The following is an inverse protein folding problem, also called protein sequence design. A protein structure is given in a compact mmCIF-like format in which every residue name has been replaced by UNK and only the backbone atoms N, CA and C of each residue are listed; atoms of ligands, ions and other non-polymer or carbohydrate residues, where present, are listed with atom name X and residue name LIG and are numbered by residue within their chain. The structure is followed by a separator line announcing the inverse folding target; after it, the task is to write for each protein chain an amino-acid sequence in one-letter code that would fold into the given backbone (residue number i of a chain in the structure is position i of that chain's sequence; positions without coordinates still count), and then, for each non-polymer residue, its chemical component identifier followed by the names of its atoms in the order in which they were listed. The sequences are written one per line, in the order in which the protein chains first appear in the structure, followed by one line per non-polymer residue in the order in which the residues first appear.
data_IF_337814005121
#
_entry.id   IF_337814005121
#
_cell.length_a   1.000
_cell.length_b   1.000
_cell.length_c   1.000
_cell.angle_alpha   90.00
_cell.angle_beta   90.00
_cell.angle_gamma   90.00
#
_symmetry.space_group_name_H-M   'P 1'
#
loop_
_entity.id
_entity.type
_entity.pdbx_description
1 polymer ?
#
# COMPACT_ATOMS: atom_id res chain seq x y z
N UNK A 1 -53.19 40.47 -57.27
CA UNK A 1 -53.06 40.21 -56.24
C UNK A 1 -52.28 38.17 -56.51
N UNK A 2 -51.41 38.27 -57.30
CA UNK A 2 -50.50 37.03 -57.26
C UNK A 2 -49.11 37.16 -56.73
N UNK A 3 -48.65 36.16 -55.31
CA UNK A 3 -47.69 35.80 -54.89
C UNK A 3 -46.69 34.97 -54.71
N UNK A 4 -45.82 35.51 -55.33
CA UNK A 4 -44.13 35.05 -55.98
C UNK A 4 -44.01 33.66 -55.05
N UNK A 5 -43.68 32.13 -55.83
CA UNK A 5 -43.26 31.08 -55.37
C UNK A 5 -41.60 31.21 -56.10
N UNK A 6 -40.86 31.44 -54.29
CA UNK A 6 -39.10 31.33 -54.30
C UNK A 6 -39.28 30.08 -53.53
N UNK A 7 -38.59 29.61 -53.92
CA UNK A 7 -37.72 28.05 -53.28
C UNK A 7 -36.53 28.69 -52.88
N UNK A 8 -36.61 28.52 -51.21
CA UNK A 8 -35.42 28.90 -50.52
C UNK A 8 -35.24 27.14 -50.39
N UNK A 9 -34.53 26.93 -50.78
CA UNK A 9 -33.22 24.98 -50.26
C UNK A 9 -32.52 25.57 -49.36
N UNK A 10 -33.19 24.80 -47.89
CA UNK A 10 -32.49 25.15 -46.71
C UNK A 10 -31.54 23.60 -46.52
N UNK A 11 -30.62 24.36 -46.43
CA UNK A 11 -29.18 23.69 -46.04
C UNK A 11 -29.19 23.42 -44.52
N UNK A 12 -29.39 22.07 -44.32
CA UNK A 12 -29.61 21.10 -43.25
C UNK A 12 -27.97 21.27 -42.36
N UNK A 13 -27.84 22.25 -41.58
CA UNK A 13 -26.71 21.86 -40.99
C UNK A 13 -26.73 21.06 -39.87
N UNK A 14 -26.16 19.71 -40.34
CA UNK A 14 -25.64 19.24 -38.96
C UNK A 14 -24.70 19.30 -37.65
N UNK A 15 -25.92 19.61 -37.11
CA UNK A 15 -25.20 20.19 -35.85
C UNK A 15 -24.57 19.03 -34.90
N UNK A 16 -23.34 18.42 -35.35
CA UNK A 16 -22.56 16.94 -34.16
C UNK A 16 -22.33 17.94 -33.38
N UNK A 17 -23.44 16.98 -32.81
CA UNK A 17 -23.88 16.62 -30.82
C UNK A 17 -22.09 16.29 -30.26
N UNK A 18 -21.29 16.47 -30.44
CA UNK A 18 -20.17 16.07 -29.10
C UNK A 18 -20.72 15.64 -28.12
N UNK A 19 -21.54 14.82 -27.55
CA UNK A 19 -21.15 14.48 -26.52
C UNK A 19 -20.02 14.37 -25.70
N UNK A 20 -19.96 15.69 -24.89
CA UNK A 20 -18.76 16.05 -23.83
C UNK A 20 -19.57 14.87 -22.85
N UNK A 21 -19.04 13.64 -22.63
CA UNK A 21 -18.89 13.06 -21.34
C UNK A 21 -18.46 13.96 -20.61
N UNK A 22 -19.31 14.84 -19.84
CA UNK A 22 -18.48 15.55 -18.93
C UNK A 22 -17.98 14.07 -17.57
N UNK A 23 -16.55 14.13 -17.89
CA UNK A 23 -15.75 13.62 -16.43
C UNK A 23 -16.49 14.24 -15.34
N UNK A 24 -16.82 13.03 -14.46
CA UNK A 24 -17.20 12.94 -13.11
C UNK A 24 -16.07 13.79 -11.98
N UNK A 25 -15.68 15.11 -12.42
CA UNK A 25 -15.27 15.89 -11.49
C UNK A 25 -15.33 15.70 -10.03
N UNK A 26 -14.55 15.58 -8.96
CA UNK A 26 -14.77 15.42 -7.32
C UNK A 26 -14.77 16.78 -7.34
N UNK A 27 -14.82 17.40 -5.97
CA UNK A 27 -15.38 18.91 -5.33
C UNK A 27 -14.82 18.50 -4.74
N UNK A 28 -13.82 19.63 -4.21
CA UNK A 28 -12.65 19.98 -2.80
C UNK A 28 -13.55 20.25 -1.92
N UNK A 29 -14.16 19.58 -0.97
CA UNK A 29 -15.02 19.75 0.12
C UNK A 29 -14.54 21.16 0.99
N UNK A 30 -13.46 21.64 1.36
CA UNK A 30 -12.68 22.16 1.68
C UNK A 30 -11.41 23.16 1.40
N UNK A 31 -10.56 23.74 1.13
CA UNK A 31 -9.15 24.16 1.23
C UNK A 31 -8.34 22.95 1.17
N UNK A 32 -7.70 22.66 0.59
CA UNK A 32 -6.77 21.06 -0.22
C UNK A 32 -5.26 21.06 -0.03
N UNK A 33 -4.60 21.04 0.52
CA UNK A 33 -3.04 20.57 0.61
C UNK A 33 -2.65 19.53 -0.67
N UNK A 34 -1.87 19.75 -1.70
CA UNK A 34 -1.37 18.54 -2.69
C UNK A 34 -0.46 17.77 -1.77
N UNK A 35 0.20 16.28 -2.25
CA UNK A 35 1.26 15.78 -1.62
C UNK A 35 1.92 14.75 -2.72
N UNK A 36 2.80 14.90 -2.71
CA UNK A 36 4.11 14.29 -3.45
C UNK A 36 4.27 13.05 -3.50
N UNK A 37 3.74 12.26 -2.10
CA UNK A 37 2.89 10.88 -2.65
C UNK A 37 1.65 10.72 -1.27
N UNK A 38 0.99 9.43 -1.03
CA UNK A 38 -0.02 9.21 -0.57
C UNK A 38 0.63 8.89 0.99
N UNK A 39 0.92 9.58 1.66
CA UNK A 39 1.53 9.61 2.77
C UNK A 39 1.54 11.08 3.75
N UNK A 40 1.08 11.10 4.91
CA UNK A 40 1.00 12.63 5.61
C UNK A 40 2.03 13.00 5.98
N UNK A 41 3.11 12.18 5.73
CA UNK A 41 4.94 12.93 6.16
C UNK A 41 5.49 13.25 4.64
N UNK A 42 4.30 13.47 3.53
CA UNK A 42 4.85 13.80 2.12
C UNK A 42 5.01 14.97 2.34
N UNK A 43 6.08 15.62 1.66
CA UNK A 43 6.49 17.12 1.19
C UNK A 43 4.72 17.57 0.51
N UNK A 44 4.56 18.77 1.47
CA UNK A 44 3.07 19.49 0.81
C UNK A 44 3.07 20.33 0.39
N UNK A 45 2.09 20.91 -0.57
CA UNK A 45 1.88 22.00 -1.47
C UNK A 45 0.64 22.62 -0.55
N UNK A 46 0.83 23.90 -0.21
CA UNK A 46 -0.48 24.64 0.45
C UNK A 46 -1.23 24.55 -0.67
N UNK A 47 -2.43 24.45 -0.15
CA UNK A 47 -4.16 25.21 -0.79
C UNK A 47 -3.75 24.70 -2.63
N UNK A 48 -3.65 23.64 -2.94
CA UNK A 48 -3.82 23.39 -4.53
C UNK A 48 -4.98 23.53 -4.98
N UNK A 49 -6.09 23.07 -3.95
CA UNK A 49 -7.61 23.25 -4.31
C UNK A 49 -8.37 24.70 -3.52
N UNK A 50 -9.15 25.25 -4.02
CA UNK A 50 -10.10 25.76 -3.42
C UNK A 50 -10.80 24.79 -2.50
N UNK A 51 -11.73 25.52 -1.81
CA UNK A 51 -13.57 25.02 -1.70
C UNK A 51 -14.29 25.04 -2.70
N UNK A 52 -15.13 23.81 -3.32
CA UNK A 52 -15.73 23.97 -4.09
C UNK A 52 -15.26 23.93 -5.82
N UNK A 53 -13.59 23.39 -5.65
CA UNK A 53 -13.29 23.40 -6.76
C UNK A 53 -13.39 22.34 -7.29
N UNK A 54 -13.04 21.85 -8.66
CA UNK A 54 -13.16 20.46 -9.10
C UNK A 54 -11.99 19.85 -9.43
N UNK A 55 -11.81 18.64 -8.96
CA UNK A 55 -10.35 17.63 -9.12
C UNK A 55 -10.63 17.07 -10.27
N UNK A 56 -10.00 16.92 -11.30
CA UNK A 56 -9.99 15.68 -12.03
C UNK A 56 -9.07 14.68 -11.32
N UNK A 57 -9.08 13.69 -10.75
CA UNK A 57 -8.93 12.59 -10.26
C UNK A 57 -8.48 11.35 -11.44
N UNK A 58 -7.44 11.30 -11.58
CA UNK A 58 -6.33 10.61 -12.40
C UNK A 58 -7.04 8.93 -12.03
N UNK A 59 -6.35 8.75 -10.57
CA UNK A 59 -6.45 7.28 -9.77
C UNK A 59 -7.16 7.56 -8.74
N UNK A 60 -6.86 6.27 -8.02
CA UNK A 60 -6.91 6.17 -6.42
C UNK A 60 -6.06 5.08 -5.92
N UNK A 61 -5.72 5.37 -4.80
CA UNK A 61 -4.63 4.36 -3.90
C UNK A 61 -4.46 4.23 -2.75
N UNK A 62 -4.04 3.62 -1.83
CA UNK A 62 -3.98 3.72 -0.35
C UNK A 62 -2.81 4.07 0.37
N UNK A 63 -2.52 4.81 1.31
CA UNK A 63 -1.44 4.91 1.71
C UNK A 63 -2.13 5.47 3.32
N UNK A 64 -1.42 6.33 3.78
CA UNK A 64 -1.23 6.76 5.27
C UNK A 64 -2.41 7.29 5.72
N UNK A 65 -2.96 6.49 6.71
CA UNK A 65 -4.09 6.79 7.34
C UNK A 65 -4.20 8.62 7.45
N UNK A 66 -5.10 9.44 6.79
CA UNK A 66 -5.60 10.68 7.54
C UNK A 66 -6.78 11.07 7.63
N UNK A 67 -7.34 11.87 8.37
CA UNK A 67 -8.67 12.42 8.39
C UNK A 67 -9.64 10.96 9.14
N UNK A 68 -9.14 9.54 9.11
CA UNK A 68 -10.08 8.19 9.19
C UNK A 68 -10.06 7.66 8.06
N UNK A 69 -9.52 7.80 7.07
CA UNK A 69 -9.56 7.45 5.69
C UNK A 69 -7.83 6.90 5.16
N UNK A 70 -7.53 5.67 4.80
CA UNK A 70 -6.34 5.57 4.16
C UNK A 70 -6.04 5.70 2.69
N UNK A 71 -7.38 5.99 2.06
CA UNK A 71 -7.61 6.47 0.83
C UNK A 71 -6.65 7.76 0.34
N UNK A 72 -6.18 8.08 -1.10
CA UNK A 72 -5.74 8.62 -1.76
C UNK A 72 -6.05 9.25 -2.99
N UNK A 73 -6.43 9.94 -3.60
CA UNK A 73 -7.06 10.51 -5.16
C UNK A 73 -5.42 11.35 -5.28
N UNK A 74 -4.94 10.91 -6.70
CA UNK A 74 -4.44 11.33 -7.69
C UNK A 74 -4.92 12.31 -8.62
N UNK A 75 -4.20 13.39 -8.86
CA UNK A 75 -4.76 14.16 -9.67
C UNK A 75 -3.90 14.35 -10.72
N UNK A 76 -2.72 13.50 -11.13
CA UNK A 76 -1.99 14.29 -12.43
C UNK A 76 -0.85 14.34 -11.35
N UNK A 77 -0.63 15.12 -10.61
CA UNK A 77 0.75 16.12 -10.08
C UNK A 77 0.35 15.91 -8.55
N UNK A 78 -0.43 15.84 -7.65
CA UNK A 78 -0.57 15.50 -6.48
C UNK A 78 -1.64 14.35 -5.63
N UNK A 79 -0.97 14.54 -4.54
CA UNK A 79 -2.01 13.28 -3.91
C UNK A 79 -2.90 14.10 -2.54
N UNK A 80 -3.90 13.67 -2.67
CA UNK A 80 -5.13 14.28 -1.96
C UNK A 80 -5.71 13.33 -1.22
N UNK A 81 -5.78 13.77 0.14
CA UNK A 81 -6.41 12.59 0.93
C UNK A 81 -7.61 12.57 0.87
N UNK A 82 -8.69 11.19 1.02
CA UNK A 82 -9.99 11.13 0.01
C UNK A 82 -11.38 11.41 1.08
N UNK A 83 -10.77 11.58 2.33
CA UNK A 83 -11.70 12.28 3.77
C UNK A 83 -12.07 14.01 2.83
N UNK A 84 -11.78 14.69 2.03
CA UNK A 84 -12.00 15.94 1.58
C UNK A 84 -12.66 15.82 0.43
N UNK A 85 -12.54 14.59 -0.05
CA UNK A 85 -13.06 14.89 -1.77
C UNK A 85 -13.71 13.98 -2.05
N UNK A 86 -15.79 14.36 -2.37
CA UNK A 86 -16.90 14.05 -2.25
C UNK A 86 -17.31 13.09 -3.33
N UNK A 87 -16.78 11.74 -3.05
CA UNK A 87 -16.73 10.66 -3.77
C UNK A 87 -18.25 10.35 -3.66
N UNK A 88 -18.65 9.91 -2.69
CA UNK A 88 -20.23 9.43 -1.86
C UNK A 88 -19.89 8.17 -1.59
N UNK A 89 -18.62 7.00 -1.36
CA UNK A 89 -18.32 6.14 -1.65
C UNK A 89 -17.45 6.07 0.35
N UNK A 90 -17.93 4.95 1.31
CA UNK A 90 -17.09 5.04 1.88
C UNK A 90 -15.89 3.82 2.35
N UNK A 91 -15.43 3.63 1.34
CA UNK A 91 -13.82 3.04 0.22
C UNK A 91 -13.89 3.59 -1.15
N UNK A 92 -12.74 2.80 -1.84
CA UNK A 92 -12.82 3.45 -3.42
C UNK A 92 -13.49 3.63 -4.10
N UNK A 93 -13.63 4.66 -4.66
CA UNK A 93 -15.04 5.02 -5.92
C UNK A 93 -14.82 3.84 -6.86
N UNK A 94 -15.57 3.34 -7.24
CA UNK A 94 -15.68 2.37 -8.27
C UNK A 94 -15.81 2.86 -9.90
N UNK A 95 -16.10 4.04 -9.69
CA UNK A 95 -15.82 4.86 -11.40
C UNK A 95 -13.71 4.99 -11.55
N UNK A 96 -13.60 5.34 -10.60
CA UNK A 96 -12.25 5.72 -10.62
C UNK A 96 -10.72 5.17 -10.24
N UNK A 97 -10.37 4.25 -11.62
CA UNK A 97 -9.27 3.75 -11.65
C UNK A 97 -8.44 3.66 -10.81
N UNK A 98 -7.83 2.58 -10.34
CA UNK A 98 -6.47 2.62 -9.22
C UNK A 98 -4.98 2.79 -9.64
N UNK A 99 -4.35 3.90 -9.41
CA UNK A 99 -3.08 4.93 -9.58
C UNK A 99 -2.05 3.09 -10.08
N UNK A 100 -1.87 2.71 -11.41
CA UNK A 100 -1.66 2.45 -12.12
C UNK A 100 -0.11 3.10 -12.33
N UNK A 101 1.54 2.81 -11.54
CA UNK A 101 2.28 3.46 -11.51
C UNK A 101 2.76 3.88 -12.50
N UNK A 102 2.84 5.29 -12.81
CA UNK A 102 3.16 5.87 -14.10
C UNK A 102 3.28 7.11 -14.66
N UNK A 103 4.39 7.83 -13.84
CA UNK A 103 4.46 9.62 -14.04
C UNK A 103 5.87 9.99 -13.61
N UNK A 104 7.50 9.36 -13.43
CA UNK A 104 8.24 10.16 -13.34
C UNK A 104 9.76 8.69 -13.55
N UNK A 105 10.41 9.17 -14.52
CA UNK A 105 11.78 8.69 -15.02
C UNK A 105 12.42 8.63 -13.56
N UNK A 106 13.03 7.43 -13.10
CA UNK A 106 13.95 7.42 -11.98
C UNK A 106 13.78 5.71 -12.03
N UNK A 107 14.80 5.04 -12.23
CA UNK A 107 14.87 3.37 -12.44
C UNK A 107 14.57 3.04 -11.13
N UNK A 108 13.48 2.08 -10.97
CA UNK A 108 13.46 0.90 -9.84
C UNK A 108 12.34 0.26 -9.77
N UNK A 109 12.03 -1.09 -11.03
CA UNK A 109 10.98 -2.40 -11.23
C UNK A 109 9.82 -1.96 -10.43
N UNK A 110 8.99 -1.82 -10.78
CA UNK A 110 7.78 -2.02 -10.62
C UNK A 110 6.62 -2.41 -11.02
N UNK A 111 6.44 -3.44 -11.64
CA UNK A 111 5.85 -4.23 -12.61
C UNK A 111 4.56 -4.61 -11.27
N UNK A 112 3.29 -4.82 -11.27
CA UNK A 112 2.30 -4.85 -10.04
C UNK A 112 2.41 -6.24 -9.87
N UNK A 113 3.20 -6.38 -9.22
CA UNK A 113 3.48 -7.92 -8.12
C UNK A 113 4.04 -7.27 -6.95
N UNK A 114 4.17 -8.65 -5.80
CA UNK A 114 5.27 -8.05 -4.72
C UNK A 114 6.58 -8.24 -5.11
N UNK A 115 6.84 -8.18 -6.48
CA UNK A 115 8.15 -8.65 -7.30
C UNK A 115 9.35 -8.88 -6.49
N UNK A 116 8.79 -9.79 -5.38
CA UNK A 116 10.07 -10.27 -4.01
C UNK A 116 9.94 -9.36 -3.15
N UNK A 117 9.13 -8.91 -2.60
CA UNK A 117 9.19 -7.63 -2.08
C UNK A 117 8.04 -7.14 -1.44
N UNK A 118 7.43 -7.22 0.17
CA UNK A 118 6.80 -6.58 0.59
C UNK A 118 5.68 -5.40 -0.07
N UNK A 119 4.36 -5.42 -0.53
CA UNK A 119 3.91 -4.45 -1.21
C UNK A 119 3.28 -3.27 -0.34
N UNK A 120 2.77 -1.88 -0.34
CA UNK A 120 2.44 -0.80 0.82
C UNK A 120 1.48 -1.02 1.91
N UNK A 121 0.88 -2.04 1.36
CA UNK A 121 -0.74 -2.98 2.60
C UNK A 121 0.28 -3.50 3.04
N UNK A 122 1.53 -4.93 2.40
CA UNK A 122 1.87 -5.46 3.58
C UNK A 122 2.74 -4.83 4.41
N UNK A 123 3.13 -3.52 4.16
CA UNK A 123 4.15 -2.88 5.15
C UNK A 123 3.41 -1.96 6.20
N UNK A 124 2.63 -1.76 5.89
CA UNK A 124 1.74 -0.72 6.97
C UNK A 124 0.84 -1.81 7.77
N UNK A 125 0.45 -2.93 7.00
CA UNK A 125 0.12 -4.61 7.66
C UNK A 125 1.49 -4.64 8.90
N UNK A 126 2.41 -4.75 8.59
CA UNK A 126 3.62 -5.16 9.64
C UNK A 126 3.82 -3.87 10.87
N UNK A 127 4.15 -2.78 10.13
CA UNK A 127 3.86 -1.64 11.19
C UNK A 127 2.79 -1.43 12.15
N UNK A 128 2.00 -1.68 11.66
CA UNK A 128 0.90 -2.09 13.01
C UNK A 128 0.89 -2.61 14.10
N UNK A 129 2.07 -4.01 13.83
CA UNK A 129 2.17 -4.92 14.58
C UNK A 129 3.32 -4.76 15.32
N UNK A 130 4.19 -4.23 14.54
CA UNK A 130 5.79 -3.49 15.20
C UNK A 130 5.49 -2.36 16.18
N UNK A 131 4.58 -1.40 15.80
CA UNK A 131 4.90 -0.14 16.50
C UNK A 131 5.53 0.72 16.04
N UNK A 132 5.31 2.01 16.21
CA UNK A 132 6.40 3.05 16.06
C UNK A 132 7.27 3.55 17.04
N UNK A 133 8.69 3.71 17.17
CA UNK A 133 9.65 4.37 18.48
C UNK A 133 10.51 5.36 17.29
N UNK A 134 9.89 6.95 17.90
CA UNK A 134 11.10 7.89 17.17
C UNK A 134 11.82 7.58 17.96
N UNK A 135 12.65 7.31 19.13
CA UNK A 135 13.53 7.63 19.78
C UNK A 135 14.45 6.29 19.93
N UNK A 136 15.40 5.94 20.26
CA UNK A 136 16.34 4.60 20.48
C UNK A 136 15.66 3.90 21.97
N UNK A 137 15.82 2.62 21.70
CA UNK A 137 14.72 2.11 23.23
C UNK A 137 15.66 0.87 23.32
N UNK A 138 15.27 -0.06 24.88
CA UNK A 138 15.84 -1.65 24.89
C UNK A 138 14.43 -2.07 24.13
N UNK A 139 14.86 -3.12 23.43
CA UNK A 139 13.49 -4.12 23.19
C UNK A 139 13.20 -5.35 24.17
N UNK A 140 13.38 -5.17 25.55
CA UNK A 140 13.31 -6.55 26.51
C UNK A 140 14.17 -7.20 26.21
N UNK A 141 15.05 -7.58 25.33
CA UNK A 141 16.20 -8.43 24.91
C UNK A 141 17.14 -8.07 25.37
N UNK A 142 17.32 -6.62 25.64
CA UNK A 142 18.74 -5.85 25.73
C UNK A 142 19.26 -5.01 24.41
N UNK A 143 18.56 -5.09 23.21
CA UNK A 143 19.32 -4.39 22.32
C UNK A 143 18.93 -3.53 22.02
N UNK A 144 19.50 -2.78 21.66
CA UNK A 144 19.38 -1.08 20.91
C UNK A 144 18.23 -1.03 19.70
N UNK A 145 17.08 -0.14 19.67
CA UNK A 145 16.42 -0.33 18.82
C UNK A 145 16.15 0.69 18.71
N UNK A 146 15.02 0.76 17.07
CA UNK A 146 15.02 2.22 17.19
C UNK A 146 13.68 1.96 15.76
N UNK A 147 12.58 2.76 15.64
CA UNK A 147 11.83 2.97 14.75
C UNK A 147 10.78 1.81 14.64
N UNK A 148 10.86 1.23 13.78
CA UNK A 148 9.62 -0.54 13.90
C UNK A 148 10.74 -1.54 13.65
N UNK A 149 11.61 -1.53 15.03
CA UNK A 149 11.91 -3.12 15.62
C UNK A 149 13.32 -3.03 14.67
N UNK A 150 13.96 -1.95 14.05
CA UNK A 150 15.44 -1.91 13.73
C UNK A 150 16.24 -2.15 14.65
N UNK A 151 17.26 -3.22 14.85
CA UNK A 151 17.81 -3.51 15.63
C UNK A 151 19.46 -2.98 15.46
N UNK A 152 19.54 -1.83 16.37
CA UNK A 152 21.00 -1.12 16.24
C UNK A 152 22.56 -1.48 16.79
N UNK A 153 22.69 -3.05 17.51
CA UNK A 153 23.22 -3.66 18.02
C UNK A 153 24.11 -4.74 16.35
N UNK A 154 22.49 -5.15 15.61
CA UNK A 154 23.19 -5.85 14.12
C UNK A 154 23.74 -4.75 13.44
N UNK A 155 23.05 -3.67 13.25
CA UNK A 155 23.13 -2.51 12.51
C UNK A 155 24.43 -1.19 12.66
N UNK A 156 25.47 -1.46 13.98
CA UNK A 156 25.47 -0.72 14.63
C UNK A 156 27.10 0.48 13.97
N UNK A 157 26.89 0.52 13.01
CA UNK A 157 27.47 1.66 12.23
C UNK A 157 26.56 2.60 11.66
N UNK A 158 25.56 2.11 11.12
CA UNK A 158 24.57 2.77 10.39
C UNK A 158 23.51 3.91 11.52
N UNK A 159 23.42 3.02 12.69
CA UNK A 159 22.80 3.58 13.95
C UNK A 159 23.94 4.55 14.63
N UNK A 160 25.09 4.82 14.57
CA UNK A 160 25.29 5.99 14.53
C UNK A 160 25.61 7.21 13.65
N UNK A 161 25.29 6.92 12.79
CA UNK A 161 24.37 8.06 12.03
C UNK A 161 22.69 8.62 11.85
N UNK A 162 22.51 7.43 12.69
CA UNK A 162 20.91 8.17 13.54
C UNK A 162 20.49 8.73 13.97
N UNK A 163 20.16 10.24 13.84
CA UNK A 163 19.78 11.29 14.02
C UNK A 163 18.09 10.73 15.34
N UNK A 164 17.76 10.79 16.61
CA UNK A 164 16.71 10.28 16.76
C UNK A 164 16.48 11.74 17.43
N UNK A 165 15.22 12.09 17.60
CA UNK A 165 13.78 11.84 17.19
C UNK A 165 14.11 11.05 15.51
N UNK A 166 13.85 9.91 14.84
CA UNK A 166 13.52 9.76 13.46
C UNK A 166 12.08 10.16 13.55
N UNK A 167 11.72 10.39 11.77
CA UNK A 167 10.44 10.38 11.25
C UNK A 167 9.62 9.05 11.19
N UNK A 168 8.06 8.41 11.14
CA UNK A 168 7.49 7.76 10.43
C UNK A 168 8.27 7.25 9.08
N UNK A 169 8.58 8.15 8.23
CA UNK A 169 9.08 7.39 7.10
C UNK A 169 10.21 7.24 6.88
N UNK A 170 11.00 7.75 8.03
CA UNK A 170 12.48 7.06 8.14
C UNK A 170 12.80 6.05 8.82
N UNK A 171 11.40 5.74 9.89
CA UNK A 171 11.26 4.49 10.33
C UNK A 171 10.75 3.10 9.50
N UNK A 172 9.80 3.67 7.95
CA UNK A 172 9.61 3.04 7.49
C UNK A 172 10.44 2.65 6.61
N UNK A 173 11.35 3.30 6.47
CA UNK A 173 12.83 3.03 5.21
C UNK A 173 13.75 2.44 6.08
N UNK A 174 13.97 2.20 7.10
CA UNK A 174 14.65 1.36 7.92
C UNK A 174 14.22 0.01 7.90
N UNK A 175 13.07 -0.25 8.34
CA UNK A 175 12.10 -1.62 8.23
C UNK A 175 11.87 -2.06 7.01
N UNK A 176 12.30 -1.38 5.97
CA UNK A 176 12.12 -1.83 4.38
C UNK A 176 13.40 -2.24 3.92
N UNK A 177 14.02 -1.62 4.64
CA UNK A 177 15.56 -2.15 4.67
C UNK A 177 16.08 -3.58 5.37
N UNK A 178 15.66 -4.05 6.50
CA UNK A 178 16.07 -4.99 7.19
C UNK A 178 14.88 -6.29 6.50
N UNK A 179 13.77 -5.61 5.96
CA UNK A 179 12.88 -6.60 5.37
C UNK A 179 13.47 -7.99 4.25
N UNK A 180 14.27 -7.13 3.92
CA UNK A 180 15.17 -7.60 2.85
C UNK A 180 15.30 -9.25 2.60
N UNK A 181 15.95 -9.72 4.42
CA UNK A 181 16.40 -10.90 4.37
C UNK A 181 15.20 -11.82 4.97
N UNK A 182 14.15 -11.55 5.07
CA UNK A 182 12.88 -11.64 5.27
C UNK A 182 12.37 -12.02 4.16
N UNK A 183 11.77 -11.53 3.08
CA UNK A 183 11.54 -11.61 1.83
C UNK A 183 12.37 -12.64 1.57
N UNK A 184 13.77 -12.54 0.99
CA UNK A 184 14.19 -13.69 0.44
C UNK A 184 14.26 -14.79 1.08
N UNK A 185 14.06 -15.19 2.54
CA UNK A 185 13.94 -16.26 3.14
C UNK A 185 12.57 -16.86 2.83
N UNK A 186 11.72 -15.76 2.83
CA UNK A 186 10.16 -16.66 2.07
C UNK A 186 10.27 -16.77 0.63
N UNK A 187 10.82 -15.89 -0.34
CA UNK A 187 10.99 -16.57 -1.64
C UNK A 187 11.43 -18.10 -1.61
N UNK A 188 12.73 -17.92 -0.80
CA UNK A 188 13.29 -19.78 -1.02
C UNK A 188 12.67 -20.62 -0.68
N UNK A 189 11.65 -20.27 0.18
CA UNK A 189 11.19 -21.26 0.70
C UNK A 189 9.95 -22.23 -0.30
N UNK A 190 9.82 -21.00 -1.17
CA UNK A 190 8.70 -21.47 -2.33
C UNK A 190 9.25 -21.54 -3.72
N UNK A 191 11.20 -21.12 -3.85
CA UNK A 191 11.97 -21.26 -4.95
C UNK A 191 11.84 -22.60 -5.80
N UNK A 192 10.96 -23.58 -5.40
CA UNK A 192 11.12 -25.19 -6.71
C UNK A 192 9.68 -25.24 -6.63
N UNK A 193 8.62 -24.24 -6.87
CA UNK A 193 7.30 -24.66 -6.68
C UNK A 193 6.84 -23.39 -8.38
N UNK A 194 6.12 -24.05 -9.21
CA UNK A 194 5.75 -23.57 -10.03
C UNK A 194 5.11 -22.57 -10.49
N UNK A 195 4.40 -22.32 -9.14
CA UNK A 195 3.12 -21.05 -9.08
C UNK A 195 3.84 -20.47 -7.73
N UNK A 196 4.08 -19.00 -8.10
CA UNK A 196 3.70 -17.92 -6.93
C UNK A 196 3.10 -17.74 -6.06
N UNK A 197 3.75 -17.37 -4.78
CA UNK A 197 2.07 -17.18 -3.85
C UNK A 197 1.80 -15.51 -4.83
N UNK A 198 0.51 -15.83 -4.24
CA UNK A 198 -0.30 -14.36 -4.09
C UNK A 198 0.24 -13.28 -2.93
N UNK A 199 0.53 -11.79 -3.07
CA UNK A 199 0.78 -10.93 -2.32
C UNK A 199 0.61 -11.18 -1.16
N UNK A 200 -0.64 -11.41 -1.13
CA UNK A 200 -0.84 -11.44 0.52
C UNK A 200 -1.06 -12.80 1.28
N UNK A 201 -0.27 -13.69 0.65
CA UNK A 201 0.13 -15.13 1.36
C UNK A 201 1.36 -14.72 1.33
N UNK A 202 2.60 -13.68 0.45
CA UNK A 202 3.72 -13.60 0.62
C UNK A 202 3.90 -12.70 1.90
N UNK A 203 3.22 -11.52 1.93
CA UNK A 203 2.58 -10.22 3.01
C UNK A 203 3.09 -10.67 4.20
N UNK A 204 1.87 -11.61 4.53
CA UNK A 204 1.39 -12.83 5.37
C UNK A 204 2.63 -13.41 6.24
N UNK A 205 3.33 -14.56 5.29
CA UNK A 205 4.12 -15.20 5.29
C UNK A 205 6.16 -13.95 6.16
N UNK A 206 6.34 -13.30 5.49
CA UNK A 206 7.22 -12.28 5.65
C UNK A 206 7.04 -11.44 6.70
N UNK A 207 6.19 -10.85 7.40
CA UNK A 207 5.33 -10.41 8.32
C UNK A 207 5.27 -11.69 9.90
N UNK A 208 5.29 -13.07 9.62
CA UNK A 208 5.29 -13.89 10.60
C UNK A 208 7.04 -14.20 11.00
N UNK A 209 7.62 -14.29 9.30
CA UNK A 209 9.41 -14.51 9.18
C UNK A 209 10.01 -13.25 10.28
N UNK A 210 9.71 -11.83 10.02
CA UNK A 210 9.73 -11.19 10.49
C UNK A 210 9.44 -10.51 11.99
N UNK A 211 8.52 -11.41 12.74
CA UNK A 211 8.32 -11.61 13.73
C UNK A 211 9.20 -12.67 14.85
N UNK A 212 9.39 -14.00 14.17
CA UNK A 212 10.01 -15.31 14.64
C UNK A 212 11.47 -15.51 13.88
N UNK A 213 11.79 -14.25 12.90
CA UNK A 213 13.12 -14.72 12.50
C UNK A 213 13.29 -15.87 11.79
N UNK A 214 14.37 -15.55 10.85
CA UNK A 214 14.47 -16.40 9.56
C UNK A 214 14.35 -18.12 10.17
N UNK A 215 15.42 -18.18 11.50
CA UNK A 215 15.60 -19.54 12.24
C UNK A 215 13.77 -20.11 12.62
N UNK A 216 13.25 -19.18 13.07
CA UNK A 216 11.59 -19.71 13.51
C UNK A 216 11.25 -20.04 12.33
N UNK A 217 10.93 -19.08 11.10
CA UNK A 217 10.36 -19.55 10.40
C UNK A 217 10.94 -20.91 9.61
N UNK A 218 11.96 -21.48 9.48
CA UNK A 218 12.61 -22.38 8.72
C UNK A 218 12.26 -23.70 9.80
N UNK A 219 12.30 -23.21 11.07
CA UNK A 219 11.41 -24.66 12.09
C UNK A 219 10.30 -24.53 12.15
N UNK A 220 9.48 -23.68 11.62
CA UNK A 220 7.73 -23.81 11.67
C UNK A 220 7.11 -25.32 10.73
N UNK A 221 6.29 -25.42 11.63
CA UNK A 221 4.92 -26.00 10.67
C UNK A 221 4.94 -25.43 9.04
N UNK A 222 4.19 -24.00 9.04
CA UNK A 222 3.97 -23.32 8.15
C UNK A 222 5.13 -23.83 7.25
N UNK A 223 6.60 -23.66 7.43
CA UNK A 223 7.60 -23.68 6.55
C UNK A 223 7.61 -25.42 5.95
N UNK A 224 7.24 -25.95 6.98
CA UNK A 224 7.00 -27.41 6.22
C UNK A 224 6.32 -27.72 5.40
N UNK A 225 5.23 -27.28 5.45
CA UNK A 225 3.60 -27.34 5.14
C UNK A 225 3.64 -26.23 4.01
N UNK A 226 4.83 -25.38 3.48
CA UNK A 226 4.91 -24.25 2.30
C UNK A 226 5.07 -25.64 0.89
N UNK A 227 6.24 -26.62 1.21
CA UNK A 227 6.83 -27.44 0.38
C UNK A 227 5.29 -28.27 -0.19
N UNK A 228 4.95 -29.01 0.62
CA UNK A 228 3.41 -29.29 0.18
C UNK A 228 2.46 -28.23 -0.81
N UNK A 229 2.52 -26.80 -0.50
CA UNK A 229 1.52 -25.81 -0.62
C UNK A 229 0.22 -26.64 -0.38
N UNK A 230 0.25 -26.56 0.81
CA UNK A 230 -0.75 -27.10 1.96
C UNK A 230 -1.46 -25.54 2.63
N UNK A 231 -1.78 -24.48 1.19
CA UNK A 231 -2.08 -23.41 2.18
C UNK A 231 -3.21 -23.25 3.09
N UNK A 232 -4.22 -24.85 2.98
CA UNK A 232 -5.47 -24.36 4.49
C UNK A 232 -4.48 -24.91 5.09
N UNK A 233 -3.73 -26.11 5.47
CA UNK A 233 -2.82 -26.28 6.55
C UNK A 233 -2.37 -24.70 7.26
N UNK A 234 -1.09 -24.27 6.15
CA UNK A 234 -0.76 -22.76 6.24
C UNK A 234 -1.50 -22.08 7.37
N UNK A 235 -2.82 -21.78 6.63
CA UNK A 235 -3.83 -20.71 7.10
C UNK A 235 -4.45 -21.24 8.75
N UNK A 236 -4.65 -22.55 8.95
CA UNK A 236 -4.78 -22.88 10.24
C UNK A 236 -3.81 -23.10 11.26
N UNK A 237 -2.43 -23.27 10.71
CA UNK A 237 -1.44 -23.29 11.92
C UNK A 237 -0.73 -21.99 11.95
N UNK A 238 -0.71 -20.47 11.46
CA UNK A 238 -1.22 -19.30 11.81
C UNK A 238 -0.94 -19.24 13.64
N UNK A 239 -2.26 -19.63 14.15
CA UNK A 239 -3.10 -19.41 15.63
C UNK A 239 -2.28 -20.47 16.35
N UNK A 240 -1.94 -21.02 16.13
CA UNK A 240 -1.02 -22.41 16.94
C UNK A 240 0.44 -22.31 16.89
N UNK A 241 0.93 -21.83 16.19
CA UNK A 241 2.28 -21.70 16.67
C UNK A 241 3.00 -20.52 16.66
N UNK A 242 4.26 -20.48 17.87
CA UNK A 242 4.79 -19.43 17.88
C UNK A 242 4.07 -18.04 18.70
N UNK A 243 3.15 -18.63 19.87
CA UNK A 243 2.15 -18.20 20.32
C UNK A 243 2.77 -17.03 21.38
N UNK A 244 3.79 -17.47 21.91
CA UNK A 244 4.64 -16.82 23.29
C UNK A 244 3.45 -16.63 24.67
N UNK A 245 2.79 -18.05 25.16
CA UNK A 245 2.10 -17.75 26.02
C UNK A 245 0.78 -17.62 25.29
N UNK A 246 0.68 -17.04 24.13
CA UNK A 246 -0.83 -16.47 23.70
C UNK A 246 -1.08 -15.17 23.50
N UNK A 247 0.37 -14.33 24.05
CA UNK A 247 0.51 -13.20 23.31
C UNK A 247 0.09 -12.56 22.36
N UNK A 248 0.80 -13.80 21.51
CA UNK A 248 1.25 -13.20 19.51
C UNK A 248 -0.33 -13.81 19.35
N UNK A 249 -1.02 -14.54 19.84
CA UNK A 249 -2.96 -14.90 18.72
C UNK A 249 -2.97 -14.19 18.14
N UNK A 250 -3.23 -12.62 18.46
CA UNK A 250 -4.37 -11.74 17.98
C UNK A 250 -3.53 -11.31 16.41
N UNK A 251 -1.99 -11.40 16.37
CA UNK A 251 -1.15 -11.11 15.56
C UNK A 251 -1.42 -12.21 14.57
N UNK A 252 -1.33 -13.75 14.91
CA UNK A 252 -1.27 -14.99 14.01
C UNK A 252 -2.89 -14.47 13.28
N UNK A 253 -3.98 -14.50 14.14
CA UNK A 253 -5.36 -14.52 13.48
C UNK A 253 -5.09 -13.50 11.86
N UNK A 254 -4.64 -12.23 12.64
CA UNK A 254 -4.45 -11.20 11.63
C UNK A 254 -3.75 -11.86 10.16
N UNK A 255 -2.41 -11.84 10.48
CA UNK A 255 -2.03 -12.62 9.59
C UNK A 255 -2.34 -13.67 8.42
N UNK A 256 -3.29 -15.07 9.38
CA UNK A 256 -3.53 -15.93 8.45
C UNK A 256 -4.81 -15.35 8.32
N UNK A 257 -5.54 -14.05 8.26
CA UNK A 257 -6.55 -14.01 7.78
C UNK A 257 -5.75 -12.76 6.15
N UNK A 258 -5.28 -12.41 6.57
CA UNK A 258 -4.07 -11.64 5.20
C UNK A 258 -4.06 -12.71 4.51
N UNK A 259 -3.39 -14.09 4.32
CA UNK A 259 -2.66 -15.35 3.89
C UNK A 259 -3.94 -15.42 3.15
N UNK A 260 -5.27 -16.10 3.81
CA UNK A 260 -6.50 -16.48 2.73
C UNK A 260 -6.98 -14.97 1.96
N UNK A 261 -6.65 -14.30 2.15
CA UNK A 261 -7.39 -13.08 1.23
C UNK A 261 -6.86 -13.30 0.00
N UNK A 262 -7.23 -13.41 -1.06
CA UNK A 262 -7.38 -13.83 -2.31
C UNK A 262 -7.10 -12.29 -3.35
N UNK A 263 -6.39 -12.14 -3.59
CA UNK A 263 -5.68 -11.36 -4.49
C UNK A 263 -5.13 -12.15 -6.22
N UNK A 264 -5.30 -11.24 -7.12
CA UNK A 264 -4.94 -11.76 -8.29
C UNK A 264 -3.55 -11.27 -8.77
N UNK A 265 -2.77 -10.24 -7.49
CA UNK A 265 -1.38 -10.19 -7.94
C UNK A 265 -0.68 -11.26 -7.12
N UNK A 266 0.33 -11.68 -8.33
CA UNK A 266 1.73 -12.63 -7.60
C UNK A 266 2.82 -11.55 -6.77
N UNK A 267 3.29 -12.81 -6.30
CA UNK A 267 4.11 -12.32 -5.20
C UNK A 267 5.71 -12.07 -6.06
N UNK A 268 5.89 -12.95 -7.07
CA UNK A 268 7.15 -12.29 -8.10
C UNK A 268 7.97 -13.80 -7.09
N UNK A 269 8.16 -13.74 -5.90
CA UNK A 269 8.75 -15.40 -5.62
C UNK A 269 8.01 -16.16 -6.90
#
# INVERSE_FOLDING_TARGET
MHITNTLIVGSLLVASLFSSQAEACITAKTALDGRKSPSSSAARTSNVYKTGQCINVKCQTTGSTMYGSNIWDYDGKYYLPDAYVKTGYSGFDPKIPRCSSGGGSGGGSSGGGCGGHMNSAGVSFLESHEGFRSNFYNDGAGHITIGYGHNCDADSQHCKEIKAPISKATGTALLKNDLKSYEAAVCAAVKKQKCPLNCNQFNALVSFTFNVGVGGFKGSKIYEHMANRDYKGIYNLFPQEYLNGGVLLSRRKAEAKLFNTATSTSSGC
#
